data_IF_464324270551
#
_entry.id   IF_464324270551
#
_cell.length_a   1.000
_cell.length_b   1.000
_cell.length_c   1.000
_cell.angle_alpha   90.00
_cell.angle_beta   90.00
_cell.angle_gamma   90.00
#
_symmetry.space_group_name_H-M   'P 1'
#
loop_
_entity.id
_entity.type
_entity.pdbx_description
1 polymer ?
#
# COMPACT_ATOMS: atom_id res chain seq x y z
N UNK A 1 2.06 12.91 15.26
CA UNK A 1 1.31 12.30 13.92
C UNK A 1 0.08 12.46 14.47
N UNK A 2 -0.74 13.21 13.94
CA UNK A 2 -0.35 14.17 12.69
C UNK A 2 0.45 15.81 13.04
N UNK A 3 1.45 15.59 12.26
CA UNK A 3 2.18 16.96 12.11
C UNK A 3 1.47 17.63 11.57
N UNK A 4 1.70 19.24 12.12
CA UNK A 4 1.72 20.73 11.57
C UNK A 4 2.97 21.11 10.42
N UNK A 5 3.11 21.83 9.83
CA UNK A 5 3.93 22.79 9.39
C UNK A 5 4.97 23.12 10.50
N UNK A 6 4.37 23.61 11.41
CA UNK A 6 5.44 24.27 12.29
C UNK A 6 6.31 22.85 12.90
N UNK A 7 5.40 22.35 13.28
CA UNK A 7 6.48 21.15 14.00
C UNK A 7 6.89 19.96 13.31
N UNK A 8 6.55 19.76 11.97
CA UNK A 8 7.42 19.51 10.83
C UNK A 8 8.89 20.16 10.60
N UNK A 9 8.81 21.53 10.42
CA UNK A 9 10.34 22.29 10.18
C UNK A 9 11.09 22.70 11.46
N UNK A 10 10.68 21.96 12.42
CA UNK A 10 11.22 21.74 13.94
C UNK A 10 12.03 20.16 14.49
N UNK A 11 11.44 19.32 13.54
CA UNK A 11 11.83 18.33 13.14
C UNK A 11 13.72 17.83 13.28
N UNK A 12 13.68 16.70 14.04
CA UNK A 12 15.17 16.48 14.45
C UNK A 12 15.69 14.94 13.16
N UNK A 13 16.79 15.07 13.02
CA UNK A 13 17.27 14.46 11.97
C UNK A 13 16.94 13.00 12.15
N UNK A 14 16.91 12.64 13.47
CA UNK A 14 16.30 10.95 13.70
C UNK A 14 14.88 10.81 13.31
N UNK A 15 13.86 12.18 13.31
CA UNK A 15 12.33 12.31 13.31
C UNK A 15 12.19 12.19 12.08
N UNK A 16 13.38 12.90 11.04
CA UNK A 16 13.02 13.20 9.71
C UNK A 16 13.08 11.68 8.98
N UNK A 17 14.41 10.91 9.84
CA UNK A 17 14.25 9.36 9.05
C UNK A 17 13.62 8.16 9.59
N UNK A 18 12.73 8.43 10.63
CA UNK A 18 11.70 8.05 10.98
C UNK A 18 10.22 7.79 9.52
N UNK A 19 10.33 9.20 9.47
CA UNK A 19 9.27 9.48 8.63
C UNK A 19 9.48 8.76 7.20
N UNK A 20 11.16 8.55 6.37
CA UNK A 20 11.05 8.72 5.35
C UNK A 20 11.77 6.76 5.19
N UNK A 21 11.30 6.05 7.20
CA UNK A 21 11.07 4.50 6.89
C UNK A 21 9.92 4.02 6.88
N UNK A 22 9.03 5.09 6.82
CA UNK A 22 7.54 4.96 7.23
C UNK A 22 6.95 5.33 5.75
N UNK A 23 7.45 6.09 4.82
CA UNK A 23 6.93 6.00 3.33
C UNK A 23 7.84 4.82 2.45
N UNK A 24 9.27 4.12 2.89
CA UNK A 24 9.59 3.41 2.28
C UNK A 24 8.83 1.91 2.72
N UNK A 25 8.88 1.73 3.89
CA UNK A 25 8.17 0.34 4.35
C UNK A 25 6.17 0.81 3.98
N UNK A 26 6.08 1.31 3.44
CA UNK A 26 4.51 1.75 3.03
C UNK A 26 4.36 1.22 1.85
N UNK A 27 5.67 1.95 0.66
CA UNK A 27 5.36 1.93 -0.53
C UNK A 27 6.17 0.25 -1.02
N UNK A 28 6.74 -0.12 -0.10
CA UNK A 28 7.74 -1.46 -0.17
C UNK A 28 6.05 -2.45 -0.12
N UNK A 29 5.93 -2.52 0.68
CA UNK A 29 4.60 -3.30 1.18
C UNK A 29 3.83 -3.22 0.17
N UNK A 30 2.84 -2.26 -0.75
CA UNK A 30 2.12 -2.13 -1.47
C UNK A 30 2.26 -2.82 -2.35
N UNK A 31 3.87 -2.03 -3.32
CA UNK A 31 3.95 -3.06 -4.38
C UNK A 31 4.64 -4.64 -4.03
N UNK A 32 5.09 -4.58 -3.25
CA UNK A 32 5.49 -6.31 -3.07
C UNK A 32 3.95 -7.11 -2.82
N UNK A 33 2.83 -7.17 -2.17
CA UNK A 33 1.53 -7.11 -2.61
C UNK A 33 1.46 -7.38 -4.17
N UNK A 34 1.25 -6.04 -4.31
CA UNK A 34 0.83 -5.87 -6.17
C UNK A 34 0.83 -6.56 -6.58
N UNK A 35 2.82 -6.69 -6.75
CA UNK A 35 3.74 -7.16 -8.21
C UNK A 35 3.73 -8.56 -8.08
N UNK A 36 3.84 -8.88 -6.56
CA UNK A 36 4.40 -11.16 -5.91
C UNK A 36 3.08 -11.33 -5.53
N UNK A 37 2.81 -10.61 -4.96
CA UNK A 37 1.45 -11.78 -3.66
C UNK A 37 0.09 -11.90 -4.70
N UNK A 38 -0.60 -10.78 -5.37
CA UNK A 38 -1.67 -10.82 -6.04
C UNK A 38 -1.42 -11.78 -7.09
N UNK A 39 0.13 -11.60 -8.04
CA UNK A 39 -0.71 -12.72 -9.12
C UNK A 39 -0.35 -14.38 -8.21
N UNK A 40 0.98 -14.22 -7.33
CA UNK A 40 0.70 -15.56 -6.75
C UNK A 40 -0.45 -16.48 -6.38
N UNK A 41 -1.49 -15.83 -6.03
CA UNK A 41 -2.72 -16.46 -5.96
C UNK A 41 -3.73 -16.56 -6.85
N UNK A 42 -3.10 -15.96 -8.05
CA UNK A 42 -3.82 -16.34 -8.89
C UNK A 42 -3.23 -17.70 -9.83
N UNK A 43 -1.98 -17.53 -9.57
CA UNK A 43 -1.16 -18.88 -9.85
C UNK A 43 -1.79 -19.69 -9.14
N UNK A 44 -1.79 -19.86 -7.99
CA UNK A 44 -1.78 -20.96 -6.65
C UNK A 44 -3.70 -21.48 -7.01
N UNK A 45 -4.63 -20.63 -7.37
CA UNK A 45 -5.47 -20.99 -8.01
C UNK A 45 -6.23 -21.37 -9.56
N UNK A 46 -4.85 -21.74 -10.01
CA UNK A 46 -4.89 -22.32 -11.17
C UNK A 46 -5.35 -21.71 -12.45
N UNK A 47 -5.44 -20.11 -12.28
CA UNK A 47 -5.39 -18.74 -13.22
C UNK A 47 -4.37 -18.61 -14.14
N UNK A 48 -4.58 -18.58 -15.72
CA UNK A 48 -3.76 -17.84 -16.76
C UNK A 48 -3.24 -17.15 -16.50
N UNK A 49 -2.58 -16.47 -14.91
CA UNK A 49 -1.55 -15.19 -14.93
C UNK A 49 -1.01 -14.17 -16.07
N UNK A 50 -0.85 -14.79 -16.95
CA UNK A 50 0.17 -14.29 -18.26
C UNK A 50 -1.14 -13.75 -18.99
N UNK A 51 -2.05 -13.90 -18.94
CA UNK A 51 -3.04 -13.20 -20.02
C UNK A 51 -4.00 -12.14 -19.13
N UNK A 52 -3.87 -12.12 -17.64
CA UNK A 52 -4.31 -10.88 -17.36
C UNK A 52 -3.83 -9.72 -16.83
N UNK A 53 -4.06 -8.44 -17.22
CA UNK A 53 -3.96 -7.15 -16.87
C UNK A 53 -3.86 -7.37 -15.02
N UNK A 54 -3.11 -6.21 -14.93
CA UNK A 54 -3.21 -5.37 -13.29
C UNK A 54 -4.79 -5.49 -12.31
N UNK A 55 -5.22 -4.55 -13.43
CA UNK A 55 -6.90 -4.50 -13.62
C UNK A 55 -7.92 -5.90 -13.61
N UNK A 56 -7.31 -6.81 -14.23
CA UNK A 56 -8.14 -8.20 -14.15
C UNK A 56 -7.83 -9.00 -12.81
N UNK A 57 -6.55 -8.92 -12.22
CA UNK A 57 -6.23 -9.17 -10.99
C UNK A 57 -6.93 -8.66 -9.89
N UNK A 58 -6.85 -7.14 -9.67
CA UNK A 58 -7.93 -6.55 -8.77
C UNK A 58 -9.25 -6.88 -8.75
N UNK A 59 -9.91 -7.26 -9.67
CA UNK A 59 -11.32 -7.15 -10.02
C UNK A 59 -11.62 -8.96 -9.83
N UNK A 60 -10.61 -9.36 -10.12
CA UNK A 60 -10.57 -10.97 -9.31
C UNK A 60 -10.33 -11.09 -7.97
N UNK A 61 -9.65 -10.41 -6.95
CA UNK A 61 -9.39 -10.87 -6.09
C UNK A 61 -10.76 -9.87 -5.12
N UNK A 62 -11.40 -8.81 -5.55
CA UNK A 62 -12.95 -8.19 -5.22
C UNK A 62 -13.80 -9.17 -5.32
N UNK A 63 -13.92 -9.96 -6.39
CA UNK A 63 -14.76 -11.09 -6.89
C UNK A 63 -14.87 -12.45 -5.64
N UNK A 64 -13.36 -12.67 -5.19
CA UNK A 64 -13.02 -13.33 -4.06
C UNK A 64 -12.97 -12.89 -2.98
N UNK A 65 -13.66 -11.27 -2.40
CA UNK A 65 -14.00 -10.86 -1.16
C UNK A 65 -12.25 -10.93 -0.22
N UNK A 66 -11.81 -10.36 -1.27
CA UNK A 66 -10.21 -10.36 -0.32
C UNK A 66 -9.92 -9.15 -0.10
N UNK A 67 -10.02 -7.86 -1.30
CA UNK A 67 -10.09 -6.53 -1.13
C UNK A 67 -10.88 -6.01 -1.88
N UNK A 68 -11.07 -4.51 -1.69
CA UNK A 68 -11.79 -3.67 -2.68
C UNK A 68 -10.47 -3.20 -3.59
N UNK A 69 -10.78 -3.32 -4.78
CA UNK A 69 -10.05 -2.70 -6.33
C UNK A 69 -9.74 -1.43 -5.97
N UNK A 70 -10.91 -0.45 -5.81
CA UNK A 70 -11.21 1.05 -5.94
C UNK A 70 -10.09 1.23 -4.26
N UNK A 71 -10.35 0.96 -3.47
CA UNK A 71 -9.72 1.25 -2.69
C UNK A 71 -7.99 0.95 -2.59
N UNK A 72 -7.77 0.19 -3.12
CA UNK A 72 -6.12 -0.24 -3.42
C UNK A 72 -5.99 0.73 -4.07
N UNK A 73 -6.73 0.92 -5.34
CA UNK A 73 -5.68 1.83 -6.40
C UNK A 73 -5.64 3.27 -5.97
N UNK A 74 -7.07 3.97 -4.91
CA UNK A 74 -6.91 5.11 -3.87
C UNK A 74 -5.44 4.91 -3.34
N UNK A 75 -5.04 4.27 -2.46
CA UNK A 75 -3.90 3.89 -1.41
C UNK A 75 -2.37 4.11 -2.93
N UNK A 76 -2.83 3.14 -3.83
CA UNK A 76 -1.15 3.41 -5.18
C UNK A 76 -1.57 4.69 -5.58
N UNK A 77 -2.24 5.50 -5.42
CA UNK A 77 -1.95 7.03 -6.19
C UNK A 77 -1.95 8.09 -5.09
N UNK A 78 -1.66 7.77 -3.89
CA UNK A 78 -0.98 7.85 -2.65
C UNK A 78 0.08 7.72 -2.81
N UNK A 79 0.64 6.38 -3.31
CA UNK A 79 1.98 6.14 -2.90
C UNK A 79 2.48 6.86 -4.51
N UNK A 80 2.07 6.85 -5.30
CA UNK A 80 2.69 8.01 -6.48
C UNK A 80 2.43 9.33 -6.14
N UNK A 81 2.22 10.04 -5.83
CA UNK A 81 2.02 11.39 -5.25
C UNK A 81 3.15 11.37 -4.29
N UNK A 82 3.65 10.60 -3.16
CA UNK A 82 5.60 10.50 -3.04
C UNK A 82 6.01 10.22 -3.41
N UNK A 83 5.99 9.74 -4.10
CA UNK A 83 7.25 9.47 -5.75
C UNK A 83 8.07 10.48 -6.38
N UNK A 84 6.86 11.69 -6.65
CA UNK A 84 6.86 12.27 -7.60
C UNK A 84 6.54 14.35 -6.12
N UNK A 85 6.14 13.94 -5.79
CA UNK A 85 5.99 15.19 -4.51
C UNK A 85 6.96 15.37 -3.46
N UNK A 86 8.01 15.03 -3.62
CA UNK A 86 9.22 15.92 -2.96
C UNK A 86 9.57 17.21 -3.39
N UNK A 87 8.30 18.18 -3.91
CA UNK A 87 7.87 19.27 -4.27
C UNK A 87 8.90 20.41 -3.54
N UNK A 88 8.84 21.50 -3.42
CA UNK A 88 9.87 22.36 -3.29
C UNK A 88 9.04 22.86 -1.98
N UNK A 89 7.14 22.94 -1.76
CA UNK A 89 6.45 23.01 -1.38
C UNK A 89 6.54 22.01 0.22
N UNK A 90 6.68 22.93 1.30
CA UNK A 90 6.72 22.23 2.64
C UNK A 90 5.40 22.05 3.30
N UNK A 91 4.33 22.54 2.20
CA UNK A 91 2.77 22.13 3.34
C UNK A 91 2.46 20.94 2.77
N UNK A 92 2.62 20.98 1.21
CA UNK A 92 2.22 19.23 0.81
C UNK A 92 3.04 17.99 1.16
N UNK A 93 4.19 18.40 1.92
CA UNK A 93 5.43 17.29 2.43
C UNK A 93 4.68 16.87 3.04
N UNK A 94 4.03 17.68 4.13
CA UNK A 94 3.48 17.56 5.71
C UNK A 94 1.90 16.90 5.77
N UNK A 95 1.16 17.44 4.77
CA UNK A 95 0.21 16.69 4.17
C UNK A 95 -0.02 15.44 3.90
N UNK A 96 1.08 15.03 3.05
CA UNK A 96 1.45 13.70 2.28
C UNK A 96 1.87 12.53 3.32
N UNK A 97 2.90 13.10 4.32
CA UNK A 97 2.94 12.33 5.63
C UNK A 97 2.45 11.98 5.93
N UNK A 98 0.97 12.66 6.72
CA UNK A 98 -0.49 12.52 7.46
C UNK A 98 -1.34 11.78 6.78
N UNK A 99 -1.33 12.33 5.51
CA UNK A 99 -2.13 10.59 4.62
C UNK A 99 -1.68 9.87 4.91
N UNK A 100 -0.46 9.37 4.75
CA UNK A 100 0.53 7.82 4.97
C UNK A 100 0.15 7.65 6.13
N UNK A 101 0.55 8.29 7.16
CA UNK A 101 0.22 7.91 8.41
C UNK A 101 -0.95 7.34 8.49
N UNK A 102 -2.18 8.04 7.99
CA UNK A 102 -3.12 7.50 8.36
C UNK A 102 -3.73 5.90 7.79
N UNK A 103 -3.20 6.34 6.39
CA UNK A 103 -3.74 5.29 5.18
C UNK A 103 -2.85 3.64 5.63
N UNK A 104 -1.83 3.88 6.49
CA UNK A 104 -0.59 2.66 6.48
C UNK A 104 -1.54 1.91 7.13
N UNK A 105 -2.59 2.13 8.36
CA UNK A 105 -2.97 0.78 8.82
C UNK A 105 -4.01 0.31 7.65
N UNK A 106 -4.50 1.14 7.21
CA UNK A 106 -5.46 0.19 6.02
C UNK A 106 -4.62 -0.70 4.97
N UNK A 107 -3.51 -0.29 4.58
CA UNK A 107 -2.92 -0.76 3.59
C UNK A 107 -2.42 -2.15 4.51
N UNK A 108 -1.99 -2.30 5.94
CA UNK A 108 -2.15 -3.47 6.80
C UNK A 108 -2.89 -4.12 6.78
N UNK A 109 -4.15 -3.58 7.26
CA UNK A 109 -5.19 -4.39 7.33
C UNK A 109 -6.05 -5.12 6.25
N UNK A 110 -5.68 -4.76 4.88
CA UNK A 110 -5.60 -5.66 3.43
C UNK A 110 -4.60 -6.04 3.24
N UNK A 111 -3.39 -6.23 4.00
CA UNK A 111 -2.45 -7.73 4.12
C UNK A 111 -2.82 -8.64 5.17
N UNK A 112 -3.54 -8.03 6.05
CA UNK A 112 -3.96 -9.40 7.19
C UNK A 112 -5.12 -10.08 6.53
N UNK A 113 -6.20 -9.56 5.50
CA UNK A 113 -7.19 -10.04 5.00
C UNK A 113 -6.55 -10.67 3.71
N UNK A 114 -5.72 -10.63 3.15
CA UNK A 114 -4.96 -11.23 1.87
C UNK A 114 -4.10 -12.32 2.81
N UNK A 115 -3.51 -12.42 3.43
CA UNK A 115 -2.61 -13.08 4.19
C UNK A 115 -3.86 -14.32 5.04
N UNK A 116 -4.68 -14.15 5.50
CA UNK A 116 -6.13 -14.55 6.26
C UNK A 116 -6.73 -15.39 4.98
N UNK A 117 -6.94 -15.06 3.99
CA UNK A 117 -7.29 -15.61 2.93
C UNK A 117 -6.44 -17.05 2.15
N UNK A 118 -5.35 -16.61 2.07
CA UNK A 118 -4.17 -17.23 1.44
C UNK A 118 -4.17 -18.86 2.73
N UNK A 119 -4.07 -18.31 3.79
CA UNK A 119 -3.80 -19.51 5.49
C UNK A 119 -5.30 -20.55 5.06
N UNK A 120 -6.32 -19.76 4.50
CA UNK A 120 -7.89 -20.80 4.83
C UNK A 120 -8.13 -21.41 3.63
N UNK A 121 -7.57 -20.62 2.59
CA UNK A 121 -8.19 -21.24 1.13
C UNK A 121 -6.60 -22.20 0.16
N UNK A 122 -5.73 -21.70 0.30
CA UNK A 122 -4.97 -22.33 -0.20
C UNK A 122 -3.61 -23.52 0.82
N UNK A 123 -3.47 -22.88 1.51
CA UNK A 123 -2.63 -23.84 2.47
C UNK A 123 -3.64 -24.85 3.53
N UNK A 124 -4.83 -25.46 3.08
CA UNK A 124 -5.57 -26.47 3.81
C UNK A 124 -6.02 -27.22 2.84
N UNK A 125 -4.92 -27.93 2.09
CA UNK A 125 -4.90 -29.14 0.73
C UNK A 125 -4.19 -30.15 1.64
#
# INVERSE_FOLDING_TARGET
MPFSLEQYLQIDKITSSFIDQLNFRFSKLQDTMGESLFRAIMIMSKEDVKKMTFIDILNRLEELEVIDKNEWLALREIRNEIAHEYSFNQDEVVDTINIIYEKSDRLVNIYKSVHTFVKNRLLVK
#
